data_IF_879345267680
#
_entry.id   IF_879345267680
#
_cell.length_a   1.000
_cell.length_b   1.000
_cell.length_c   1.000
_cell.angle_alpha   90.00
_cell.angle_beta   90.00
_cell.angle_gamma   90.00
#
_symmetry.space_group_name_H-M   'P 1'
#
loop_
_entity.id
_entity.type
_entity.pdbx_description
1 polymer ?
#
# COMPACT_ATOMS: atom_id res chain seq x y z
N UNK A 1 -11.99 -10.03 49.02
CA UNK A 1 -11.37 -9.48 49.46
C UNK A 1 -9.94 -9.23 48.26
N UNK A 2 -10.05 -8.05 47.02
CA UNK A 2 -9.38 -8.03 45.73
C UNK A 2 -8.00 -7.71 46.88
N UNK A 3 -6.35 -8.15 46.82
CA UNK A 3 -5.20 -7.55 46.57
C UNK A 3 -5.25 -7.07 45.63
N UNK A 4 -5.27 -5.91 45.89
CA UNK A 4 -4.71 -4.62 45.09
C UNK A 4 -3.33 -4.81 44.89
N UNK A 5 -2.57 -4.69 43.81
CA UNK A 5 -1.20 -4.67 43.60
C UNK A 5 -0.36 -3.24 43.77
N UNK A 6 0.14 -3.39 44.83
CA UNK A 6 0.88 -2.21 45.25
C UNK A 6 1.60 -2.36 44.09
N UNK A 7 1.55 -0.87 42.69
CA UNK A 7 2.62 -0.54 42.27
C UNK A 7 3.65 0.02 42.95
N UNK A 8 5.00 -0.75 42.71
CA UNK A 8 6.02 0.22 43.38
C UNK A 8 6.85 0.88 42.43
N UNK A 9 8.06 2.03 42.79
CA UNK A 9 8.73 2.97 41.68
C UNK A 9 10.02 2.12 42.14
N UNK A 10 10.56 2.63 40.70
CA UNK A 10 12.13 2.15 41.03
C UNK A 10 12.99 3.42 41.54
N UNK A 11 13.92 2.71 42.30
CA UNK A 11 14.81 4.06 43.20
C UNK A 11 15.57 4.52 42.61
N UNK A 12 15.60 6.01 42.46
CA UNK A 12 16.49 7.14 41.98
C UNK A 12 17.82 6.82 42.74
N UNK A 13 19.04 7.45 42.25
CA UNK A 13 19.99 7.44 42.32
C UNK A 13 20.18 7.96 44.08
N UNK A 14 19.58 9.08 43.59
CA UNK A 14 19.82 10.02 45.29
C UNK A 14 19.61 9.29 46.03
N UNK A 15 17.85 8.64 45.87
CA UNK A 15 17.50 7.90 47.42
C UNK A 15 17.99 6.76 47.61
N UNK A 16 18.84 5.90 46.70
CA UNK A 16 19.76 4.84 46.69
C UNK A 16 20.74 5.44 47.81
N UNK A 17 21.65 6.57 47.39
CA UNK A 17 22.18 7.11 48.47
C UNK A 17 22.11 7.02 49.71
N UNK A 18 20.86 8.27 49.99
CA UNK A 18 20.23 8.35 51.16
C UNK A 18 19.54 6.64 52.27
N UNK A 19 19.08 5.50 51.31
CA UNK A 19 19.45 4.67 51.50
C UNK A 19 20.43 3.95 52.54
N UNK A 20 21.75 4.16 51.87
CA UNK A 20 22.73 3.39 52.08
C UNK A 20 23.51 4.42 53.44
N UNK A 21 23.14 5.46 53.22
CA UNK A 21 23.77 6.49 54.45
C UNK A 21 22.95 6.32 55.56
N UNK A 22 21.53 6.49 55.48
CA UNK A 22 20.87 5.96 56.93
C UNK A 22 21.18 4.53 57.33
N UNK A 23 21.30 3.84 56.42
CA UNK A 23 21.47 2.61 57.14
C UNK A 23 23.09 2.73 57.87
N UNK A 24 24.16 3.00 57.01
CA UNK A 24 25.55 2.48 57.25
C UNK A 24 25.80 4.00 58.67
N UNK A 25 25.33 5.29 58.49
CA UNK A 25 25.68 6.28 59.43
C UNK A 25 24.49 6.58 60.72
N UNK A 26 23.43 6.33 60.48
CA UNK A 26 22.51 6.19 61.36
C UNK A 26 21.72 4.76 61.97
N UNK A 27 22.43 3.37 61.30
CA UNK A 27 21.69 2.48 62.05
C UNK A 27 20.34 2.03 61.76
N UNK A 28 19.90 2.35 60.99
CA UNK A 28 18.30 2.33 60.53
C UNK A 28 17.84 1.05 60.10
N UNK A 29 17.50 -0.05 60.55
CA UNK A 29 16.84 -0.96 59.70
C UNK A 29 15.77 -1.00 58.77
N UNK A 30 15.69 -2.24 58.05
CA UNK A 30 14.91 -2.11 56.53
C UNK A 30 13.54 -1.62 56.96
N UNK A 31 12.75 -2.34 58.31
CA UNK A 31 11.49 -1.68 58.22
C UNK A 31 11.03 -0.27 58.90
N UNK A 32 12.13 0.19 59.56
CA UNK A 32 12.51 2.07 59.57
C UNK A 32 12.36 2.81 58.73
N UNK A 33 13.03 2.52 57.45
CA UNK A 33 13.53 2.62 56.34
C UNK A 33 11.61 2.86 55.05
N UNK A 34 11.40 1.35 54.89
CA UNK A 34 10.45 1.22 54.92
C UNK A 34 9.39 2.25 55.33
N UNK A 35 8.78 2.88 56.89
CA UNK A 35 7.97 3.20 56.90
C UNK A 35 8.60 4.66 56.36
N UNK A 36 10.23 4.98 56.11
CA UNK A 36 10.46 6.42 55.30
C UNK A 36 10.43 6.67 53.91
N UNK A 37 10.42 5.57 53.33
CA UNK A 37 9.79 5.54 52.35
C UNK A 37 8.79 4.33 51.38
N UNK A 38 7.90 4.57 51.91
CA UNK A 38 6.63 3.68 51.31
C UNK A 38 5.96 3.45 49.92
N UNK A 39 6.70 4.25 49.63
CA UNK A 39 6.89 3.71 47.48
C UNK A 39 7.36 2.97 47.36
N UNK A 40 8.29 2.66 47.94
CA UNK A 40 9.59 1.26 47.20
C UNK A 40 9.33 0.25 47.95
N UNK A 41 9.63 -0.75 47.61
CA UNK A 41 8.74 -2.03 48.31
C UNK A 41 10.33 -2.47 48.90
N UNK A 42 10.11 -3.32 49.83
CA UNK A 42 10.79 -3.41 51.17
C UNK A 42 12.26 -4.52 50.36
N UNK A 43 11.57 -5.00 49.63
CA UNK A 43 13.16 -6.36 49.01
C UNK A 43 13.99 -5.28 48.13
N UNK A 44 13.29 -4.00 47.18
CA UNK A 44 14.12 -3.10 46.91
C UNK A 44 15.07 -1.99 47.33
N UNK A 45 14.44 -1.39 48.90
CA UNK A 45 15.32 -0.82 49.58
C UNK A 45 16.23 -1.83 50.14
N UNK A 46 16.24 -3.06 50.77
CA UNK A 46 17.18 -4.22 51.00
C UNK A 46 17.98 -4.18 49.95
N UNK A 47 17.39 -4.39 49.12
CA UNK A 47 19.00 -4.38 48.28
C UNK A 47 19.99 -3.18 47.48
N UNK A 48 19.46 -1.82 47.53
CA UNK A 48 20.08 -0.90 48.01
C UNK A 48 20.89 -0.30 48.98
N UNK A 49 19.97 -1.01 50.13
CA UNK A 49 20.93 -0.60 51.17
C UNK A 49 22.15 -1.33 51.79
N UNK A 50 21.92 -2.60 51.71
CA UNK A 50 23.58 -3.06 51.34
C UNK A 50 24.36 -2.90 50.54
N UNK A 51 24.48 -2.28 49.40
CA UNK A 51 25.11 -2.00 48.45
C UNK A 51 26.47 -1.08 49.05
N UNK A 52 27.81 -1.61 49.03
CA UNK A 52 28.82 -0.67 48.98
C UNK A 52 28.82 1.01 49.09
N UNK A 53 29.33 1.93 49.59
CA UNK A 53 29.20 2.97 49.29
C UNK A 53 29.92 4.10 48.15
N UNK A 54 30.88 3.02 48.11
CA UNK A 54 31.66 2.98 46.45
C UNK A 54 31.03 2.70 45.52
N UNK A 55 30.35 2.03 45.20
CA UNK A 55 29.19 1.47 43.98
C UNK A 55 28.32 2.30 43.77
N UNK A 56 29.04 3.82 43.90
CA UNK A 56 28.10 4.93 43.20
C UNK A 56 27.21 4.94 42.03
N UNK A 57 28.32 3.47 40.84
CA UNK A 57 28.40 3.80 39.79
C UNK A 57 27.27 2.86 39.16
N UNK A 58 26.86 3.30 38.48
CA UNK A 58 26.11 2.74 37.07
C UNK A 58 25.53 1.01 37.26
N UNK A 59 24.44 1.06 36.74
CA UNK A 59 23.48 0.14 36.37
C UNK A 59 24.63 -0.40 35.83
N UNK A 60 25.21 -1.87 36.55
CA UNK A 60 25.62 -2.93 36.00
C UNK A 60 25.03 -3.33 34.57
N UNK A 61 24.19 -3.56 34.88
CA UNK A 61 23.15 -3.95 33.29
C UNK A 61 24.06 -3.31 32.02
N UNK A 62 23.87 -2.01 31.91
CA UNK A 62 24.72 -1.62 30.69
C UNK A 62 25.98 -2.23 30.36
N UNK A 63 26.46 -2.70 31.27
CA UNK A 63 27.86 -3.43 31.11
C UNK A 63 28.02 -4.55 30.31
N UNK A 64 26.27 -5.41 30.82
CA UNK A 64 26.54 -6.37 30.20
C UNK A 64 25.83 -6.92 29.12
N UNK A 65 27.27 -7.60 28.55
CA UNK A 65 27.17 -8.17 26.60
C UNK A 65 25.74 -8.50 26.50
N UNK A 66 24.35 -8.89 27.31
CA UNK A 66 23.31 -9.40 26.82
C UNK A 66 23.67 -10.57 26.36
N UNK A 67 22.75 -11.30 25.90
CA UNK A 67 22.61 -12.89 24.74
C UNK A 67 23.59 -12.71 23.72
N UNK A 68 24.31 -13.89 23.71
CA UNK A 68 25.26 -13.71 22.22
C UNK A 68 24.35 -13.80 21.17
N UNK A 69 24.76 -12.79 20.10
CA UNK A 69 23.89 -12.75 18.79
C UNK A 69 24.31 -14.11 18.31
N UNK A 70 22.98 -14.81 17.94
CA UNK A 70 22.26 -16.25 16.39
C UNK A 70 23.46 -16.07 15.82
N UNK A 71 23.42 -14.89 14.90
CA UNK A 71 23.91 -14.55 13.79
C UNK A 71 25.56 -13.33 13.65
N UNK A 72 26.05 -15.05 13.71
CA UNK A 72 27.69 -14.73 13.18
C UNK A 72 28.49 -13.91 11.96
N UNK A 73 29.68 -13.43 11.84
CA UNK A 73 29.60 -12.21 10.71
C UNK A 73 29.76 -13.32 9.39
N UNK A 74 29.65 -14.74 9.62
CA UNK A 74 29.73 -15.62 8.15
C UNK A 74 28.47 -16.11 7.64
N UNK A 75 27.70 -15.82 8.88
CA UNK A 75 26.00 -15.88 9.14
C UNK A 75 25.29 -14.58 8.18
N UNK A 76 25.75 -13.77 8.78
CA UNK A 76 25.63 -12.21 7.88
C UNK A 76 26.00 -12.10 6.12
N UNK A 77 27.44 -12.66 6.35
CA UNK A 77 27.73 -12.69 4.56
C UNK A 77 27.15 -13.61 3.97
N UNK A 78 26.40 -14.86 4.43
CA UNK A 78 25.37 -15.61 3.62
C UNK A 78 24.34 -15.09 3.49
N UNK A 79 23.35 -14.24 4.29
CA UNK A 79 22.23 -13.57 4.27
C UNK A 79 22.54 -12.19 3.45
N UNK A 80 23.73 -11.59 2.69
CA UNK A 80 23.88 -10.16 2.54
C UNK A 80 24.44 -10.97 0.67
N UNK A 81 25.09 -12.01 0.92
CA UNK A 81 25.30 -12.95 -0.97
C UNK A 81 23.86 -12.80 -1.37
N UNK A 82 22.85 -14.07 -0.38
CA UNK A 82 21.49 -14.38 -0.75
C UNK A 82 20.60 -13.41 -0.89
N UNK A 83 20.56 -12.47 -0.44
CA UNK A 83 19.90 -10.74 -0.83
C UNK A 83 20.23 -10.44 -1.80
N UNK A 84 21.23 -10.53 -2.29
CA UNK A 84 22.25 -9.76 -3.37
C UNK A 84 21.53 -10.67 -5.05
N UNK A 85 21.51 -12.29 -4.66
CA UNK A 85 21.09 -13.22 -5.41
C UNK A 85 19.81 -13.19 -6.09
N UNK A 86 18.72 -13.20 -4.72
CA UNK A 86 17.43 -13.36 -4.94
C UNK A 86 17.04 -12.25 -5.57
N UNK A 87 17.50 -10.63 -5.23
CA UNK A 87 17.15 -9.59 -5.68
C UNK A 87 17.64 -9.50 -7.36
N UNK A 88 18.84 -9.89 -7.92
CA UNK A 88 18.86 -10.43 -9.32
C UNK A 88 17.78 -11.46 -10.00
N UNK A 89 17.83 -12.29 -9.50
CA UNK A 89 17.29 -13.44 -10.36
C UNK A 89 15.89 -13.58 -9.96
N UNK A 90 15.11 -13.65 -8.89
CA UNK A 90 13.81 -13.39 -8.75
C UNK A 90 12.72 -12.02 -8.12
N UNK A 91 13.86 -11.25 -7.96
CA UNK A 91 13.60 -9.53 -7.88
C UNK A 91 12.64 -9.15 -6.01
N UNK A 92 11.36 -10.36 -5.88
CA UNK A 92 10.76 -10.03 -5.10
C UNK A 92 10.37 -11.50 -4.11
N UNK A 93 10.92 -11.51 -2.87
CA UNK A 93 10.91 -12.97 -1.77
C UNK A 93 10.97 -12.55 -0.50
N UNK A 94 10.09 -12.78 0.36
CA UNK A 94 10.21 -13.15 1.58
C UNK A 94 11.36 -13.43 2.26
N UNK A 95 10.82 -13.34 3.60
CA UNK A 95 12.46 -13.36 4.75
C UNK A 95 12.45 -14.95 5.31
N UNK A 96 11.89 -15.65 4.78
CA UNK A 96 11.73 -17.25 5.22
C UNK A 96 12.43 -17.85 3.73
N UNK A 97 12.12 -17.43 2.43
CA UNK A 97 12.78 -17.86 1.63
C UNK A 97 14.20 -17.28 1.16
N UNK A 98 14.75 -16.19 1.67
CA UNK A 98 16.04 -15.69 1.83
C UNK A 98 16.91 -16.56 3.51
N UNK A 99 16.21 -16.84 3.94
CA UNK A 99 16.80 -17.64 5.04
C UNK A 99 16.77 -18.91 4.24
N UNK A 100 15.85 -19.64 3.70
CA UNK A 100 16.18 -20.93 3.26
C UNK A 100 17.50 -21.18 2.34
N UNK A 101 17.59 -19.85 1.13
CA UNK A 101 18.45 -19.67 0.37
C UNK A 101 20.00 -19.13 1.38
N UNK A 102 19.59 -18.97 2.44
CA UNK A 102 21.17 -18.58 2.76
C UNK A 102 21.70 -19.64 3.95
N UNK A 103 20.51 -21.10 4.07
CA UNK A 103 20.96 -21.99 4.22
C UNK A 103 21.00 -22.41 6.24
N UNK A 104 19.88 -21.44 6.24
CA UNK A 104 19.94 -20.81 8.11
C UNK A 104 18.81 -21.41 8.80
N UNK A 105 17.79 -22.05 8.41
CA UNK A 105 16.65 -22.49 8.80
C UNK A 105 16.79 -23.00 10.47
N UNK A 106 18.01 -23.95 10.21
CA UNK A 106 18.22 -24.56 11.72
C UNK A 106 18.99 -23.70 12.28
N UNK A 107 19.82 -22.61 12.02
CA UNK A 107 20.44 -21.81 12.85
C UNK A 107 19.84 -20.97 13.72
N UNK A 108 18.75 -20.00 13.20
CA UNK A 108 17.91 -18.94 13.74
C UNK A 108 16.76 -19.13 12.89
N UNK A 109 15.81 -18.54 14.32
CA UNK A 109 14.34 -18.14 13.65
C UNK A 109 14.19 -16.90 12.73
N UNK A 110 13.51 -17.26 12.03
CA UNK A 110 12.63 -16.06 10.86
C UNK A 110 12.63 -14.73 11.31
N UNK A 111 12.23 -14.29 12.95
CA UNK A 111 12.21 -13.65 13.58
C UNK A 111 13.48 -12.70 13.42
N UNK A 112 14.44 -13.28 13.94
CA UNK A 112 16.13 -13.06 13.79
C UNK A 112 16.13 -12.41 12.19
N UNK A 113 16.20 -12.85 11.26
CA UNK A 113 16.54 -12.84 10.05
C UNK A 113 15.58 -11.30 9.57
N UNK A 114 14.44 -11.46 10.27
CA UNK A 114 13.75 -9.77 9.82
C UNK A 114 14.28 -8.67 10.74
N UNK A 115 15.18 -9.08 12.07
CA UNK A 115 15.75 -8.16 12.73
C UNK A 115 17.05 -7.86 12.50
N UNK A 116 17.34 -8.24 11.88
CA UNK A 116 18.91 -8.39 11.27
C UNK A 116 18.38 -6.92 9.54
N UNK A 117 17.55 -7.47 9.23
CA UNK A 117 17.01 -6.76 7.80
C UNK A 117 16.98 -5.45 8.19
N UNK A 118 16.02 -5.26 9.70
CA UNK A 118 15.90 -3.85 9.97
C UNK A 118 17.11 -3.45 10.47
N UNK A 119 18.18 -4.06 11.09
CA UNK A 119 19.41 -3.01 11.52
C UNK A 119 19.95 -3.25 10.84
N UNK A 120 19.95 -3.45 9.29
CA UNK A 120 20.90 -2.82 8.19
C UNK A 120 20.03 -1.66 7.36
N UNK A 121 18.98 -1.10 8.24
CA UNK A 121 18.02 -0.28 7.34
C UNK A 121 17.43 -0.71 5.91
N UNK A 122 16.70 -2.14 6.41
CA UNK A 122 15.97 -2.56 5.52
C UNK A 122 14.49 -2.96 5.63
N UNK A 123 13.38 -2.80 5.38
CA UNK A 123 12.20 -2.57 5.34
C UNK A 123 11.18 -3.51 4.70
N UNK A 124 10.02 -3.98 4.91
CA UNK A 124 9.40 -4.68 3.88
C UNK A 124 8.05 -3.80 3.39
N UNK A 125 8.50 -3.24 1.90
CA UNK A 125 7.83 -2.21 1.18
C UNK A 125 7.19 -2.58 0.18
N UNK A 126 6.18 -1.94 -0.13
CA UNK A 126 5.07 -2.22 -1.51
C UNK A 126 6.16 -1.99 -2.77
N UNK A 127 6.19 -2.88 -3.92
CA UNK A 127 7.03 -3.13 -5.09
C UNK A 127 6.30 -1.65 -5.57
N UNK A 128 6.88 -0.86 -6.20
CA UNK A 128 6.70 0.37 -7.36
C UNK A 128 6.87 -0.71 -8.95
N UNK A 129 5.76 -0.46 -9.04
CA UNK A 129 5.35 -1.13 -10.40
C UNK A 129 5.12 0.18 -11.94
N UNK A 130 5.49 1.66 -11.71
CA UNK A 130 5.53 3.02 -12.34
C UNK A 130 6.43 2.87 -12.36
N UNK A 131 6.89 3.25 -13.67
CA UNK A 131 8.22 4.46 -13.84
C UNK A 131 8.14 5.70 -13.35
N UNK A 132 9.53 6.05 -13.44
CA UNK A 132 9.75 7.90 -13.81
C UNK A 132 8.79 8.65 -14.61
N UNK A 133 8.17 9.68 -14.05
CA UNK A 133 7.83 11.13 -15.22
C UNK A 133 8.68 11.58 -15.79
N UNK A 134 9.13 11.89 -17.21
CA UNK A 134 9.68 13.36 -17.27
C UNK A 134 9.27 14.80 -16.78
N UNK A 135 10.13 15.35 -17.11
CA UNK A 135 10.07 16.76 -16.23
C UNK A 135 8.60 17.55 -17.16
N UNK A 136 8.68 17.16 -18.83
CA UNK A 136 7.57 17.74 -19.39
C UNK A 136 6.18 16.92 -19.02
N UNK A 137 6.03 15.60 -18.87
CA UNK A 137 4.94 14.91 -18.11
C UNK A 137 4.75 15.67 -16.56
N UNK A 138 6.07 16.44 -16.03
CA UNK A 138 5.43 16.94 -14.68
C UNK A 138 5.15 18.17 -14.73
N UNK A 139 5.48 19.00 -15.61
CA UNK A 139 4.89 20.49 -16.26
C UNK A 139 3.51 20.66 -16.74
N UNK A 140 2.81 19.61 -17.53
CA UNK A 140 1.74 19.33 -18.16
C UNK A 140 0.98 18.96 -17.08
N UNK A 141 1.20 18.03 -16.20
CA UNK A 141 0.27 17.82 -15.22
C UNK A 141 -0.02 19.19 -13.98
N UNK A 142 0.73 19.82 -13.62
CA UNK A 142 0.71 20.99 -13.21
C UNK A 142 0.14 21.98 -13.65
N UNK A 143 0.39 22.20 -15.21
CA UNK A 143 -0.33 23.03 -16.05
C UNK A 143 -1.93 22.99 -16.09
N UNK A 144 -2.46 21.77 -15.76
CA UNK A 144 -3.31 21.20 -16.34
C UNK A 144 -4.01 21.37 -15.02
N UNK A 145 -3.78 20.36 -13.80
CA UNK A 145 -4.25 21.04 -12.83
C UNK A 145 -4.68 22.46 -12.29
N UNK A 146 -3.66 23.39 -12.47
CA UNK A 146 -4.02 25.16 -12.33
C UNK A 146 -5.49 25.08 -13.35
N UNK A 147 -5.53 24.60 -14.16
CA UNK A 147 -6.34 24.83 -15.39
C UNK A 147 -7.75 24.34 -14.79
N UNK A 148 -7.85 23.26 -13.62
CA UNK A 148 -8.51 22.40 -13.32
C UNK A 148 -9.40 23.01 -11.94
N UNK A 149 -8.21 23.63 -11.51
CA UNK A 149 -8.58 24.52 -10.27
C UNK A 149 -9.43 25.58 -10.42
N UNK A 150 -9.77 26.36 -11.49
CA UNK A 150 -10.76 26.93 -11.84
C UNK A 150 -12.34 26.30 -12.13
N UNK A 151 -12.21 25.49 -12.59
CA UNK A 151 -13.58 24.84 -12.47
C UNK A 151 -14.64 24.68 -11.17
N UNK A 152 -15.67 24.84 -11.37
CA UNK A 152 -16.72 24.86 -10.13
C UNK A 152 -16.47 23.92 -9.26
N UNK A 153 -16.82 23.83 -8.17
CA UNK A 153 -16.69 22.50 -7.04
C UNK A 153 -17.21 21.24 -7.50
N UNK A 154 -18.42 21.76 -7.64
CA UNK A 154 -19.17 20.24 -8.28
C UNK A 154 -19.22 20.02 -9.81
N UNK A 155 -17.91 20.43 -10.03
CA UNK A 155 -17.33 19.81 -11.72
C UNK A 155 -17.21 18.51 -11.71
N UNK A 156 -16.70 17.56 -11.00
CA UNK A 156 -16.57 16.09 -11.22
C UNK A 156 -17.70 15.20 -10.55
N UNK A 157 -18.25 16.09 -10.09
CA UNK A 157 -19.42 15.13 -9.33
C UNK A 157 -20.87 15.28 -10.49
N UNK A 158 -20.86 16.39 -10.99
CA UNK A 158 -22.40 16.85 -11.33
C UNK A 158 -21.62 17.14 -13.33
N UNK A 159 -20.88 17.93 -13.84
CA UNK A 159 -20.65 18.42 -15.00
C UNK A 159 -19.63 17.31 -15.79
N UNK A 160 -19.41 16.22 -15.22
CA UNK A 160 -18.93 15.16 -15.95
C UNK A 160 -20.03 13.97 -15.95
N UNK A 161 -20.33 13.31 -17.13
CA UNK A 161 -21.10 12.80 -17.06
C UNK A 161 -20.84 11.06 -16.96
N UNK A 162 -19.49 10.62 -17.29
CA UNK A 162 -18.88 9.44 -16.47
C UNK A 162 -17.58 9.40 -16.83
N UNK A 163 -17.12 8.96 -15.75
CA UNK A 163 -16.13 8.28 -16.27
C UNK A 163 -15.75 7.14 -16.61
N UNK A 164 -15.03 6.78 -18.11
CA UNK A 164 -14.76 5.76 -18.56
C UNK A 164 -13.17 5.40 -18.53
N UNK A 165 -12.83 4.13 -18.58
CA UNK A 165 -11.52 3.19 -18.58
C UNK A 165 -11.96 1.95 -18.97
N UNK A 166 -10.48 1.66 -19.65
CA UNK A 166 -10.76 -0.19 -20.17
C UNK A 166 -9.36 -0.64 -19.02
N UNK A 167 -10.05 -2.20 -18.58
CA UNK A 167 -9.54 -2.35 -17.40
C UNK A 167 -8.88 -4.29 -18.06
N UNK A 168 -8.34 -4.85 -17.21
CA UNK A 168 -8.07 -6.26 -17.55
C UNK A 168 -7.14 -7.23 -16.10
N UNK A 169 -8.18 -8.57 -16.36
CA UNK A 169 -7.73 -9.04 -14.61
C UNK A 169 -7.14 -10.64 -15.25
N UNK A 170 -5.85 -10.78 -15.01
CA UNK A 170 -5.69 -11.94 -15.40
C UNK A 170 -6.73 -13.39 -14.98
N UNK A 171 -6.72 -14.33 -15.63
CA UNK A 171 -7.47 -15.59 -14.96
C UNK A 171 -6.43 -16.40 -14.43
N UNK A 172 -6.79 -17.00 -13.64
CA UNK A 172 -6.16 -17.89 -12.52
C UNK A 172 -7.39 -18.94 -12.17
N UNK A 173 -6.88 -20.37 -12.64
CA UNK A 173 -7.40 -21.71 -12.24
C UNK A 173 -7.79 -21.78 -11.03
N UNK A 174 -6.51 -21.46 -9.84
CA UNK A 174 -6.60 -21.27 -8.41
C UNK A 174 -6.32 -20.01 -8.30
N UNK A 175 -7.91 -19.04 -8.23
CA UNK A 175 -7.43 -17.69 -7.27
C UNK A 175 -6.58 -17.64 -6.17
N UNK A 176 -7.78 -18.99 -5.05
CA UNK A 176 -6.98 -18.69 -3.83
C UNK A 176 -5.89 -18.88 -3.58
N UNK A 177 -5.05 -19.75 -4.22
CA UNK A 177 -3.75 -19.88 -3.90
C UNK A 177 -2.95 -19.16 -4.44
N UNK A 178 -3.55 -18.26 -5.81
CA UNK A 178 -2.88 -17.25 -6.19
C UNK A 178 -2.72 -15.69 -5.58
N UNK A 179 -4.15 -15.57 -4.88
CA UNK A 179 -4.62 -14.19 -4.22
C UNK A 179 -3.63 -14.44 -2.48
N UNK A 180 -3.02 -15.40 -1.64
CA UNK A 180 -2.80 -16.08 -0.84
C UNK A 180 -1.10 -15.89 -0.68
N UNK A 181 -0.27 -16.09 -2.53
CA UNK A 181 1.05 -16.47 -2.68
C UNK A 181 1.14 -14.62 -3.35
N UNK A 182 0.41 -13.58 -3.59
CA UNK A 182 0.56 -12.67 -4.27
C UNK A 182 1.28 -11.76 -3.79
N UNK A 183 2.53 -11.67 -4.54
CA UNK A 183 3.74 -10.39 -3.99
C UNK A 183 4.13 -9.69 -4.62
N UNK A 184 3.05 -8.54 -3.41
CA UNK A 184 3.48 -7.28 -3.77
C UNK A 184 4.35 -6.28 -2.91
N UNK A 185 5.15 -6.68 -2.28
CA UNK A 185 6.21 -6.03 -1.27
C UNK A 185 7.12 -6.38 -1.46
N UNK A 186 8.21 -6.07 -0.95
CA UNK A 186 9.97 -6.62 -1.34
C UNK A 186 10.51 -6.00 -0.25
N UNK A 187 11.75 -6.49 0.55
CA UNK A 187 12.64 -6.22 1.23
C UNK A 187 13.65 -5.03 0.24
N UNK A 188 13.89 -3.86 0.46
CA UNK A 188 14.84 -2.96 0.10
C UNK A 188 15.03 -1.51 1.37
N UNK A 189 16.03 -0.72 1.43
CA UNK A 189 16.41 0.23 1.70
C UNK A 189 14.90 1.77 2.11
N UNK A 190 15.22 2.56 2.79
CA UNK A 190 14.17 3.66 2.66
C UNK A 190 14.55 4.63 1.93
N UNK A 191 13.63 5.21 1.15
CA UNK A 191 13.92 5.89 -0.72
C UNK A 191 14.15 4.96 -1.62
N UNK A 192 15.26 4.20 -1.68
CA UNK A 192 15.56 3.54 -2.61
C UNK A 192 14.11 2.75 -3.47
N UNK A 193 12.95 2.86 -3.62
CA UNK A 193 11.84 2.83 -4.12
C UNK A 193 12.06 2.62 -5.31
N UNK A 194 12.46 3.40 -6.38
CA UNK A 194 12.49 4.07 -7.52
C UNK A 194 13.91 3.10 -8.19
N UNK A 195 14.72 3.07 -7.46
CA UNK A 195 16.36 2.18 -8.10
C UNK A 195 15.67 1.33 -9.05
N UNK A 196 16.46 0.66 -10.49
CA UNK A 196 15.99 -0.44 -11.21
C UNK A 196 15.82 -1.32 -10.47
N UNK A 197 16.55 -1.69 -9.76
CA UNK A 197 16.63 -3.17 -8.93
C UNK A 197 15.40 -3.30 -7.74
N UNK A 198 15.15 -1.97 -7.91
CA UNK A 198 13.64 -2.20 -6.53
C UNK A 198 12.29 -2.28 -6.99
N UNK A 199 12.63 -1.99 -8.40
CA UNK A 199 11.52 -1.99 -9.42
C UNK A 199 10.59 -3.42 -9.52
N UNK A 200 9.48 -3.86 -9.52
CA UNK A 200 8.95 -5.33 -9.39
C UNK A 200 9.29 -5.55 -10.95
N UNK A 201 9.97 -6.13 -11.70
CA UNK A 201 9.92 -7.06 -13.26
C UNK A 201 8.81 -7.19 -13.33
N UNK A 202 8.01 -7.04 -14.49
CA UNK A 202 6.99 -7.03 -15.52
C UNK A 202 7.32 -8.58 -15.51
N UNK A 203 6.32 -9.43 -15.26
CA UNK A 203 6.28 -11.29 -15.40
C UNK A 203 6.12 -10.69 -17.27
N UNK A 204 7.75 -11.48 -18.05
CA UNK A 204 7.22 -11.61 -19.50
C UNK A 204 5.73 -12.16 -19.81
N UNK A 205 5.24 -11.30 -20.60
CA UNK A 205 3.96 -11.36 -21.50
C UNK A 205 4.04 -13.26 -21.72
N UNK A 206 3.19 -13.82 -21.49
CA UNK A 206 3.26 -15.96 -21.64
C UNK A 206 3.27 -16.20 -20.44
N UNK A 207 3.33 -15.74 -18.84
CA UNK A 207 3.18 -16.79 -18.12
C UNK A 207 1.68 -17.20 -17.48
N UNK A 208 1.05 -17.32 -18.41
CA UNK A 208 0.01 -18.07 -18.23
C UNK A 208 -1.12 -17.73 -17.79
N UNK A 209 -2.18 -17.13 -18.21
CA UNK A 209 -3.02 -16.60 -17.77
C UNK A 209 -4.05 -16.14 -18.88
N UNK A 210 -5.61 -16.27 -19.25
CA UNK A 210 -6.19 -15.62 -19.96
C UNK A 210 -6.70 -14.28 -19.79
N UNK A 211 -6.43 -12.95 -20.59
CA UNK A 211 -6.85 -11.70 -19.93
C UNK A 211 -8.45 -11.48 -19.83
N UNK A 212 -9.17 -11.29 -19.08
CA UNK A 212 -10.56 -10.72 -18.68
C UNK A 212 -11.25 -9.22 -19.10
N UNK A 213 -10.48 -8.81 -20.40
CA UNK A 213 -10.41 -7.28 -20.43
C UNK A 213 -11.87 -6.75 -20.61
N UNK A 214 -12.14 -5.36 -19.41
CA UNK A 214 -12.95 -5.08 -19.40
C UNK A 214 -13.61 -3.15 -19.85
N UNK A 215 -14.18 -2.73 -20.37
CA UNK A 215 -14.42 -0.93 -20.51
C UNK A 215 -15.65 -0.81 -19.42
N UNK A 216 -15.24 0.03 -19.00
CA UNK A 216 -16.65 0.38 -17.43
C UNK A 216 -16.19 1.75 -17.37
N UNK A 217 -17.45 2.37 -17.35
CA UNK A 217 -17.87 3.57 -16.98
C UNK A 217 -18.67 3.74 -15.36
N UNK A 218 -18.35 4.80 -14.74
CA UNK A 218 -18.86 4.89 -13.01
C UNK A 218 -19.10 6.43 -13.38
N UNK A 219 -20.27 7.01 -12.72
CA UNK A 219 -20.48 8.29 -12.57
C UNK A 219 -20.75 8.17 -11.45
N UNK A 220 -21.10 9.70 -10.59
CA UNK A 220 -21.08 10.07 -9.43
C UNK A 220 -22.69 9.60 -8.64
N UNK A 221 -23.49 9.34 -7.24
CA UNK A 221 -24.46 8.89 -7.25
C UNK A 221 -24.80 7.83 -7.81
N UNK A 222 -24.25 7.05 -8.97
CA UNK A 222 -24.86 6.00 -9.47
C UNK A 222 -23.72 4.73 -9.56
N UNK A 223 -22.83 4.52 -9.01
CA UNK A 223 -21.82 3.64 -9.42
C UNK A 223 -21.30 3.53 -10.39
N UNK A 224 -21.26 1.94 -10.68
CA UNK A 224 -20.88 1.32 -12.05
C UNK A 224 -22.06 1.68 -12.88
N UNK A 225 -22.37 2.31 -13.98
CA UNK A 225 -23.29 2.48 -14.69
C UNK A 225 -23.37 1.50 -15.71
N UNK A 226 -21.93 0.93 -16.58
CA UNK A 226 -21.74 0.23 -17.59
C UNK A 226 -21.10 -0.45 -17.34
N UNK A 227 -20.62 -1.90 -18.18
CA UNK A 227 -19.82 -2.91 -17.98
C UNK A 227 -19.85 -4.32 -19.05
N UNK A 228 -18.64 -3.45 -20.13
CA UNK A 228 -18.62 -4.12 -21.47
C UNK A 228 -17.14 -5.09 -21.40
N UNK A 229 -17.38 -6.55 -21.36
CA UNK A 229 -16.28 -6.81 -21.77
C UNK A 229 -16.07 -7.66 -22.83
N UNK A 230 -14.78 -7.23 -23.37
CA UNK A 230 -14.43 -7.11 -24.83
C UNK A 230 -13.26 -8.15 -25.27
N UNK A 231 -12.86 -8.76 -26.49
CA UNK A 231 -11.74 -9.39 -26.90
C UNK A 231 -10.56 -9.03 -27.84
N UNK A 232 -9.79 -8.99 -27.51
CA UNK A 232 -8.21 -9.12 -28.09
C UNK A 232 -7.98 -7.24 -27.90
N UNK A 233 -7.36 -6.67 -28.52
CA UNK A 233 -6.80 -4.98 -28.47
C UNK A 233 -8.53 -3.86 -29.16
N UNK A 234 -8.37 -3.52 -28.52
CA UNK A 234 -9.16 -2.22 -29.24
C UNK A 234 -8.83 -1.05 -30.07
N UNK A 235 -8.50 -0.92 -30.82
CA UNK A 235 -8.03 -0.29 -31.94
C UNK A 235 -9.26 0.63 -32.45
N UNK A 236 -8.48 2.15 -33.26
CA UNK A 236 -9.88 3.44 -33.00
C UNK A 236 -10.87 2.98 -33.37
N UNK A 237 -11.33 2.02 -35.04
CA UNK A 237 -12.22 1.95 -35.47
C UNK A 237 -13.63 1.21 -34.55
N UNK A 238 -12.70 0.04 -33.37
CA UNK A 238 -13.04 -1.27 -32.95
C UNK A 238 -13.93 0.17 -31.90
N UNK A 239 -13.04 1.26 -31.33
CA UNK A 239 -13.32 1.92 -29.89
C UNK A 239 -14.66 3.18 -30.51
N UNK A 240 -14.82 3.66 -31.75
CA UNK A 240 -15.59 4.14 -33.07
C UNK A 240 -16.86 3.58 -33.19
N UNK A 241 -17.17 2.59 -33.60
CA UNK A 241 -17.96 1.11 -32.95
C UNK A 241 -18.67 1.40 -31.61
N UNK A 242 -17.54 0.95 -30.65
CA UNK A 242 -18.06 0.85 -29.01
C UNK A 242 -18.35 2.43 -28.68
N UNK A 243 -18.10 3.69 -29.29
CA UNK A 243 -18.65 4.52 -28.70
C UNK A 243 -20.02 4.71 -29.62
N UNK A 244 -20.23 4.77 -30.89
CA UNK A 244 -21.82 4.83 -31.36
C UNK A 244 -22.91 3.58 -30.66
N UNK A 245 -22.34 2.53 -30.16
CA UNK A 245 -23.34 1.35 -29.85
C UNK A 245 -23.60 1.79 -28.09
N UNK A 246 -22.80 1.93 -27.26
CA UNK A 246 -23.00 2.00 -26.28
C UNK A 246 -22.63 3.39 -25.26
N UNK A 247 -22.43 4.62 -26.46
CA UNK A 247 -22.40 6.46 -25.54
C UNK A 247 -23.59 6.73 -25.28
N UNK A 248 -24.60 6.31 -25.86
CA UNK A 248 -26.18 6.98 -25.72
C UNK A 248 -26.81 6.65 -24.29
N UNK A 249 -26.72 5.11 -24.16
CA UNK A 249 -27.15 4.56 -23.05
C UNK A 249 -25.96 5.16 -21.56
N UNK A 250 -24.98 5.32 -21.97
CA UNK A 250 -23.93 5.74 -20.61
C UNK A 250 -24.28 6.91 -20.57
N UNK A 251 -24.83 7.84 -21.47
CA UNK A 251 -25.07 9.46 -21.19
C UNK A 251 -26.80 9.04 -20.32
N UNK A 252 -27.45 7.88 -21.01
CA UNK A 252 -28.71 8.28 -20.34
C UNK A 252 -28.95 7.57 -18.76
N UNK A 253 -27.53 7.03 -18.50
CA UNK A 253 -27.51 6.12 -17.13
C UNK A 253 -26.44 7.21 -15.95
N UNK A 254 -25.34 8.55 -17.05
CA UNK A 254 -24.71 9.36 -16.42
C UNK A 254 -25.57 10.40 -15.40
N UNK A 255 -24.13 11.05 -15.65
CA UNK A 255 -24.74 12.72 -14.57
C UNK A 255 -24.93 13.65 -16.07
N UNK A 256 -25.39 15.03 -16.08
CA UNK A 256 -25.39 15.52 -16.95
C UNK A 256 -25.57 15.34 -18.29
N UNK A 257 -26.66 14.68 -18.93
CA UNK A 257 -26.88 13.85 -19.59
C UNK A 257 -26.98 14.86 -20.88
N UNK A 258 -27.37 16.19 -21.03
CA UNK A 258 -27.30 17.20 -21.96
C UNK A 258 -25.87 18.00 -22.17
N UNK A 259 -25.16 17.95 -21.33
CA UNK A 259 -23.74 18.54 -21.50
C UNK A 259 -23.06 17.04 -22.20
N UNK A 260 -23.17 16.13 -22.25
CA UNK A 260 -22.53 14.93 -23.04
C UNK A 260 -20.76 15.17 -22.69
N UNK A 261 -20.38 15.72 -21.30
CA UNK A 261 -19.09 15.27 -20.95
C UNK A 261 -18.73 14.46 -20.32
N UNK A 262 -17.29 13.68 -21.06
CA UNK A 262 -17.17 12.51 -20.00
C UNK A 262 -15.49 12.53 -19.53
N UNK A 263 -15.34 11.85 -19.03
CA UNK A 263 -13.36 11.68 -18.39
C UNK A 263 -12.73 10.55 -18.58
N UNK A 264 -11.93 10.31 -19.63
CA UNK A 264 -10.91 9.70 -20.40
C UNK A 264 -9.73 9.83 -20.29
N UNK A 265 -8.74 8.54 -20.12
CA UNK A 265 -7.42 8.97 -20.19
C UNK A 265 -7.02 8.95 -21.47
N UNK A 266 -5.86 8.95 -21.95
CA UNK A 266 -5.64 9.88 -23.62
C UNK A 266 -4.48 7.96 -24.53
N UNK A 267 -5.16 7.44 -24.64
CA UNK A 267 -4.83 5.96 -25.08
C UNK A 267 -5.08 6.60 -26.48
N UNK A 268 -4.16 6.27 -27.24
CA UNK A 268 -4.22 6.59 -28.73
C UNK A 268 -5.37 6.00 -29.57
N UNK A 269 -5.86 4.57 -29.34
CA UNK A 269 -7.03 4.30 -29.95
C UNK A 269 -8.14 5.04 -29.90
N UNK A 270 -8.22 5.87 -28.44
CA UNK A 270 -9.77 6.96 -28.72
C UNK A 270 -9.31 8.40 -29.01
N UNK A 271 -8.29 8.62 -29.49
CA UNK A 271 -7.90 9.71 -30.73
C UNK A 271 -7.43 9.52 -31.73
N UNK A 272 -7.87 8.45 -32.25
CA UNK A 272 -8.16 8.17 -33.49
C UNK A 272 -8.82 9.22 -34.12
N UNK A 273 -9.06 9.14 -35.93
CA UNK A 273 -10.07 10.00 -36.57
C UNK A 273 -11.42 9.58 -36.41
N UNK A 274 -11.20 8.12 -36.40
CA UNK A 274 -12.42 7.36 -36.44
C UNK A 274 -13.17 7.78 -35.34
N UNK A 275 -12.71 7.65 -33.76
CA UNK A 275 -13.28 7.67 -32.74
C UNK A 275 -13.45 9.42 -32.81
N UNK A 276 -13.45 10.02 -33.04
CA UNK A 276 -13.30 11.50 -33.20
C UNK A 276 -14.24 11.96 -33.74
N UNK A 277 -14.60 11.17 -35.03
CA UNK A 277 -15.77 11.44 -35.84
C UNK A 277 -16.91 10.82 -35.15
N UNK A 278 -16.79 9.45 -34.57
CA UNK A 278 -18.02 8.62 -33.91
C UNK A 278 -18.58 9.90 -32.22
N UNK A 279 -17.53 10.67 -32.05
CA UNK A 279 -17.97 11.36 -30.65
C UNK A 279 -18.99 12.68 -31.32
N UNK A 280 -18.37 13.17 -32.39
CA UNK A 280 -19.35 14.56 -33.30
C UNK A 280 -20.30 13.83 -33.74
N UNK A 281 -20.75 12.77 -33.96
CA UNK A 281 -21.76 12.13 -34.92
C UNK A 281 -22.91 12.26 -33.17
N UNK A 282 -22.33 11.35 -32.22
CA UNK A 282 -23.56 11.21 -30.97
C UNK A 282 -23.41 12.99 -29.98
N UNK A 283 -22.90 14.18 -30.42
CA UNK A 283 -22.16 15.41 -29.92
C UNK A 283 -21.64 15.35 -28.46
N UNK A 284 -20.70 14.74 -28.19
CA UNK A 284 -20.03 14.16 -26.89
C UNK A 284 -18.69 14.88 -26.98
N UNK A 285 -18.27 15.08 -25.78
CA UNK A 285 -16.94 15.90 -25.32
C UNK A 285 -16.42 15.09 -24.65
N UNK A 286 -14.93 14.58 -24.74
CA UNK A 286 -14.08 14.12 -23.75
C UNK A 286 -13.00 15.12 -23.25
N UNK A 287 -13.21 14.76 -21.84
CA UNK A 287 -12.18 15.84 -20.91
C UNK A 287 -11.41 14.99 -20.70
N UNK A 288 -10.10 14.92 -21.61
CA UNK A 288 -8.87 14.43 -21.35
C UNK A 288 -7.75 14.67 -20.54
N UNK A 289 -7.53 13.97 -19.55
CA UNK A 289 -6.24 13.88 -18.69
C UNK A 289 -4.79 13.63 -19.29
N UNK A 290 -3.78 14.24 -18.88
CA UNK A 290 -2.61 14.18 -19.17
C UNK A 290 -1.97 12.74 -19.22
N UNK A 291 -1.12 12.57 -20.06
CA UNK A 291 -0.81 11.04 -20.36
C UNK A 291 -0.16 10.71 -18.83
N UNK A 292 0.06 9.59 -18.19
CA UNK A 292 0.78 8.59 -17.36
C UNK A 292 0.09 9.31 -16.17
N UNK A 293 -0.91 9.91 -15.85
CA UNK A 293 -1.92 10.09 -14.78
C UNK A 293 -2.79 10.02 -13.87
N UNK A 294 -2.88 8.23 -13.79
CA UNK A 294 -4.09 7.49 -13.61
C UNK A 294 -4.44 8.05 -11.97
N UNK A 295 -3.99 9.09 -11.25
CA UNK A 295 -4.39 9.59 -9.84
C UNK A 295 -5.45 10.81 -10.60
N UNK A 296 -5.19 11.04 -11.62
CA UNK A 296 -6.02 12.19 -12.25
C UNK A 296 -7.40 11.07 -12.65
N UNK A 297 -7.65 9.93 -12.88
CA UNK A 297 -8.95 9.37 -13.26
C UNK A 297 -9.22 8.34 -12.54
N UNK A 298 -10.30 8.67 -11.31
CA UNK A 298 -10.51 8.12 -10.14
C UNK A 298 -10.92 6.53 -10.65
N UNK A 299 -11.50 6.28 -11.60
CA UNK A 299 -11.80 4.63 -11.86
C UNK A 299 -11.14 4.23 -11.60
N UNK A 300 -9.32 4.38 -11.72
CA UNK A 300 -8.63 3.26 -11.76
C UNK A 300 -8.16 3.32 -10.07
N UNK A 301 -8.70 4.34 -9.15
CA UNK A 301 -8.77 3.80 -8.09
C UNK A 301 -9.90 2.57 -7.94
N UNK A 302 -11.05 2.53 -8.26
CA UNK A 302 -12.09 1.57 -8.41
C UNK A 302 -11.60 0.39 -8.86
N UNK A 303 -10.80 0.36 -10.10
CA UNK A 303 -9.74 -0.81 -10.68
C UNK A 303 -9.43 -1.50 -9.13
N UNK A 304 -8.50 -0.32 -8.67
CA UNK A 304 -7.77 -1.06 -7.59
C UNK A 304 -8.26 -1.87 -6.26
N UNK A 305 -9.45 -1.20 -5.77
CA UNK A 305 -10.47 -1.89 -5.02
C UNK A 305 -11.31 -2.66 -5.45
N UNK A 306 -11.72 -3.06 -6.61
CA UNK A 306 -12.29 -4.23 -7.40
C UNK A 306 -11.54 -5.25 -7.31
N UNK A 307 -10.42 -5.01 -7.94
CA UNK A 307 -8.60 -6.07 -7.90
C UNK A 307 -8.76 -6.80 -6.03
N UNK A 308 -9.32 -5.96 -5.36
CA UNK A 308 -8.71 -6.49 -3.82
C UNK A 308 -10.01 -7.62 -3.66
N UNK A 309 -10.92 -6.61 -3.64
CA UNK A 309 -12.26 -7.64 -3.22
C UNK A 309 -12.32 -8.61 -4.15
N UNK A 310 -11.71 -9.12 -5.40
CA UNK A 310 -11.93 -10.07 -5.93
C UNK A 310 -10.91 -11.29 -5.11
N UNK A 311 -9.72 -10.57 -5.23
CA UNK A 311 -8.90 -11.19 -4.15
C UNK A 311 -9.23 -11.87 -3.09
N UNK A 312 -9.97 -10.97 -1.74
CA UNK A 312 -10.51 -11.32 -1.07
C UNK A 312 -11.26 -12.82 -0.87
N UNK A 313 -12.74 -12.42 -1.74
CA UNK A 313 -13.58 -13.21 -2.24
C UNK A 313 -12.49 -14.37 -2.23
N UNK A 314 -11.90 -14.81 -3.28
CA UNK A 314 -11.44 -15.81 -3.45
C UNK A 314 -10.75 -16.68 -2.45
N UNK A 315 -9.96 -15.57 -1.22
CA UNK A 315 -9.80 -16.35 0.13
C UNK A 315 -10.67 -16.51 0.25
N UNK A 316 -11.98 -15.65 1.13
CA UNK A 316 -13.19 -16.20 1.91
C UNK A 316 -13.99 -17.06 1.64
N UNK A 317 -14.40 -17.57 -0.04
CA UNK A 317 -14.85 -18.76 -0.40
C UNK A 317 -13.90 -19.58 -0.93
N UNK A 318 -12.70 -19.58 -0.93
CA UNK A 318 -12.01 -20.73 -0.92
C UNK A 318 -12.28 -21.23 -2.55
N UNK A 319 -12.12 -20.62 -3.16
CA UNK A 319 -12.42 -20.39 -4.64
C UNK A 319 -10.70 -21.43 -5.11
N UNK A 320 -10.81 -22.84 -5.14
CA UNK A 320 -9.46 -23.59 -5.36
C UNK A 320 -9.79 -23.91 -7.35
N UNK A 321 -10.71 -24.13 -8.02
CA UNK A 321 -10.86 -24.50 -9.27
C UNK A 321 -11.85 -22.88 -9.95
N UNK A 322 -11.74 -22.21 -10.98
CA UNK A 322 -12.40 -21.00 -11.47
C UNK A 322 -12.23 -21.10 -13.09
N UNK A 323 -13.27 -21.68 -13.50
CA UNK A 323 -13.31 -21.41 -15.24
C UNK A 323 -13.43 -20.25 -15.74
N UNK A 324 -12.83 -19.53 -16.94
CA UNK A 324 -12.67 -18.26 -17.41
C UNK A 324 -14.28 -17.72 -17.28
N UNK A 325 -14.97 -18.52 -17.78
CA UNK A 325 -16.29 -17.75 -17.73
C UNK A 325 -17.09 -17.44 -16.43
N UNK A 326 -16.96 -18.29 -15.63
CA UNK A 326 -16.86 -17.67 -13.95
C UNK A 326 -16.40 -16.77 -13.81
N UNK A 327 -15.00 -16.59 -13.82
CA UNK A 327 -14.36 -15.49 -13.49
C UNK A 327 -14.80 -14.42 -14.18
N UNK A 328 -15.31 -14.18 -15.35
CA UNK A 328 -15.69 -12.64 -15.84
C UNK A 328 -17.21 -12.68 -15.77
N UNK A 329 -18.02 -13.25 -15.06
CA UNK A 329 -18.70 -13.58 -14.65
C UNK A 329 -18.66 -12.62 -12.85
N UNK A 330 -17.94 -13.43 -12.18
CA UNK A 330 -17.46 -12.63 -10.77
C UNK A 330 -16.89 -11.33 -10.87
N UNK A 331 -16.53 -11.07 -11.90
CA UNK A 331 -15.77 -9.73 -12.10
C UNK A 331 -16.83 -8.69 -12.43
N UNK A 332 -17.91 -9.05 -13.52
CA UNK A 332 -18.75 -8.36 -13.44
C UNK A 332 -20.15 -8.12 -12.33
N UNK A 333 -19.87 -9.35 -11.43
CA UNK A 333 -20.81 -8.81 -10.37
C UNK A 333 -20.54 -8.44 -9.07
N UNK A 334 -18.41 -8.52 -9.02
CA UNK A 334 -18.41 -7.34 -8.06
C UNK A 334 -18.30 -6.14 -8.90
N UNK A 335 -18.34 -5.67 -9.70
CA UNK A 335 -18.24 -4.32 -10.47
C UNK A 335 -19.53 -3.53 -10.39
N UNK A 336 -20.54 -4.87 -10.72
CA UNK A 336 -22.14 -4.03 -10.18
C UNK A 336 -22.51 -3.88 -8.66
N UNK A 337 -22.09 -4.92 -7.84
CA UNK A 337 -22.17 -4.75 -6.83
C UNK A 337 -21.08 -4.18 -6.02
N UNK A 338 -20.25 -2.76 -6.30
CA UNK A 338 -18.89 -2.40 -5.81
C UNK A 338 -20.33 -1.33 -5.35
N UNK A 339 -19.60 -0.92 -3.82
CA UNK A 339 -20.48 0.03 -2.85
C UNK A 339 -20.36 1.49 -4.10
N UNK A 340 -21.70 2.19 -4.35
CA UNK A 340 -22.09 3.42 -5.08
C UNK A 340 -21.02 4.34 -4.14
N UNK A 341 -21.41 4.34 -3.02
CA UNK A 341 -20.60 5.50 -1.73
C UNK A 341 -18.96 5.60 -1.82
N UNK A 342 -18.63 4.48 -1.99
CA UNK A 342 -16.68 4.23 -2.38
C UNK A 342 -16.64 5.15 -3.54
N UNK A 343 -17.61 4.24 -4.89
CA UNK A 343 -17.32 5.35 -6.13
C UNK A 343 -16.95 7.10 -6.02
N UNK A 344 -18.53 7.66 -5.45
CA UNK A 344 -18.79 8.70 -5.29
C UNK A 344 -18.18 9.29 -4.40
N UNK A 345 -17.21 8.98 -3.12
CA UNK A 345 -16.24 9.59 -2.08
C UNK A 345 -14.94 9.19 -2.92
N UNK A 346 -14.51 8.53 -3.87
CA UNK A 346 -13.66 8.57 -5.13
C UNK A 346 -13.41 9.73 -5.98
N UNK A 347 -14.91 10.11 -6.36
CA UNK A 347 -14.62 10.77 -7.85
C UNK A 347 -14.86 12.86 -6.65
N UNK A 348 -15.43 12.83 -5.28
CA UNK A 348 -15.57 13.69 -4.66
C UNK A 348 -14.14 13.95 -4.76
N UNK A 349 -12.80 13.17 -4.12
CA UNK A 349 -11.53 13.72 -4.25
C UNK A 349 -10.42 14.47 -4.98
N UNK A 350 -11.60 14.34 -5.70
CA UNK A 350 -10.84 15.25 -7.16
C UNK A 350 -9.98 16.22 -6.95
N UNK A 351 -10.86 17.25 -6.61
CA UNK A 351 -10.44 18.47 -6.00
C UNK A 351 -9.13 18.88 -5.41
N UNK A 352 -9.26 18.10 -4.00
CA UNK A 352 -8.13 17.01 -3.50
C UNK A 352 -6.95 17.27 -3.86
N UNK A 353 -7.04 15.98 -5.10
CA UNK A 353 -5.95 15.61 -5.99
C UNK A 353 -5.43 16.59 -6.36
N UNK A 354 -5.89 17.16 -7.22
CA UNK A 354 -5.71 18.34 -8.08
C UNK A 354 -4.36 19.40 -7.54
N UNK A 355 -5.02 19.55 -5.97
CA UNK A 355 -4.53 21.09 -5.25
C UNK A 355 -3.28 19.82 -4.59
N UNK A 356 -2.86 18.86 -4.47
CA UNK A 356 -1.67 18.36 -4.10
C UNK A 356 -0.60 17.85 -5.13
N UNK A 357 -1.42 17.84 -6.71
CA UNK A 357 -0.58 17.76 -7.44
C UNK A 357 -0.01 18.69 -8.04
N UNK A 358 -0.30 19.69 -8.27
CA UNK A 358 0.16 21.43 -8.06
C UNK A 358 1.11 21.77 -6.63
N UNK A 359 0.83 21.43 -5.11
CA UNK A 359 1.63 21.44 -4.18
C UNK A 359 3.22 20.85 -4.60
N UNK A 360 2.98 19.26 -4.78
CA UNK A 360 4.28 18.23 -5.14
C UNK A 360 4.52 18.44 -6.72
N UNK A 361 4.45 19.96 -7.23
CA UNK A 361 5.51 19.84 -8.30
C UNK A 361 4.92 18.84 -9.79
N UNK A 362 3.68 18.42 -9.66
CA UNK A 362 3.33 17.69 -10.34
C UNK A 362 3.81 15.96 -10.46
N UNK A 363 4.22 15.71 -9.33
CA UNK A 363 4.48 14.93 -8.45
C UNK A 363 3.01 13.90 -8.52
N UNK A 364 3.28 11.94 -8.70
CA UNK A 364 2.21 11.71 -7.87
C UNK A 364 1.74 11.52 -6.59
N UNK A 365 0.24 11.58 -6.69
CA UNK A 365 -0.43 12.14 -5.41
C UNK A 365 -0.74 10.44 -5.00
N UNK A 366 -0.87 10.50 -3.35
CA UNK A 366 -1.45 9.28 -2.62
C UNK A 366 -3.14 9.99 -2.78
N UNK A 367 -3.99 8.78 -3.25
CA UNK A 367 -5.58 8.84 -2.47
C UNK A 367 -6.01 8.04 -2.10
#
# INVERSE_FOLDING_TARGET
>A
MEKVKKIYKKIPLVVSVQLRVLHSECGLGISKLQKKFPMYSKTSIFRHMKKPIGDMVLDKRHNNKGRPKKLVARNERALSNSMKKLMKTVGTFHSTELQEDAGLVDTCSNRTVRRYLKSKGYGFYQCRKKGQMSPEDLQDRVKYCKRCKTLPANFWTEGISFYLDGTSWVHKTNPYKHARTKRTRMWRLKGHGLKREYIAKGKKEGTGGRNARFMVAIAHGKGVIYCHQYHGRINGEKFATFILDHFPAMFSLGNNPNGKLFLQDGDPSQNSRAAKDAMDEIPCRLFKIPPRSPDLNPIENVFHLVGKRLDKDAIDKKIKNESYNQFCRRIKQTLYNFPESIISHTIETMNNRIERIIESEGNRVKY
#
